data_IF_570440715218
#
_entry.id   IF_570440715218
#
_cell.length_a   1.000
_cell.length_b   1.000
_cell.length_c   1.000
_cell.angle_alpha   90.00
_cell.angle_beta   90.00
_cell.angle_gamma   90.00
#
_symmetry.space_group_name_H-M   'P 1'
#
loop_
_entity.id
_entity.type
_entity.pdbx_description
1 polymer ?
#
# COMPACT_ATOMS: atom_id res chain seq x y z
N UNK A 1 -7.72 20.16 15.61
CA UNK A 1 -7.57 18.44 15.75
C UNK A 1 -8.08 17.49 14.83
N UNK A 2 -6.86 17.39 14.26
CA UNK A 2 -6.88 16.77 13.03
C UNK A 2 -7.43 15.37 13.31
N UNK A 3 -8.45 14.75 12.84
CA UNK A 3 -8.64 12.94 13.20
C UNK A 3 -8.00 12.83 12.29
N UNK A 4 -7.00 11.83 13.01
CA UNK A 4 -5.99 11.16 11.62
C UNK A 4 -6.56 9.89 12.44
N UNK A 5 -7.78 9.31 11.28
CA UNK A 5 -8.41 7.72 12.10
C UNK A 5 -6.95 6.86 10.88
N UNK A 6 -6.02 6.74 11.62
CA UNK A 6 -5.08 5.80 11.21
C UNK A 6 -5.78 4.64 10.51
N UNK A 7 -5.89 5.08 9.03
CA UNK A 7 -6.48 3.67 8.15
C UNK A 7 -5.69 2.66 8.42
N UNK A 8 -6.34 1.30 8.99
CA UNK A 8 -5.66 0.29 9.04
C UNK A 8 -5.39 -0.33 7.05
N UNK A 9 -4.31 -1.19 7.04
CA UNK A 9 -3.57 -1.23 5.73
C UNK A 9 -4.53 -2.66 5.25
N UNK A 10 -5.02 -2.52 3.62
CA UNK A 10 -5.88 -3.36 3.40
C UNK A 10 -5.22 -3.92 2.06
N UNK A 11 -6.06 -4.84 1.43
CA UNK A 11 -6.30 -5.56 -0.13
C UNK A 11 -7.60 -5.45 -0.10
N UNK A 12 -8.11 -4.96 -1.36
CA UNK A 12 -9.91 -4.72 -1.88
C UNK A 12 -9.86 -4.79 -3.22
N UNK A 13 -10.47 -6.09 -3.37
CA UNK A 13 -11.00 -6.19 -4.82
C UNK A 13 -11.76 -5.44 -4.99
N UNK A 14 -11.20 -4.73 -6.75
CA UNK A 14 -12.31 -3.78 -7.48
C UNK A 14 -13.36 -4.58 -7.89
N UNK A 15 -14.12 -4.89 -7.15
CA UNK A 15 -15.74 -5.48 -7.76
C UNK A 15 -15.23 -7.15 -8.38
N UNK A 16 -16.18 -7.51 -9.38
CA UNK A 16 -15.87 -8.55 -10.32
C UNK A 16 -14.69 -8.28 -11.17
N UNK A 17 -13.90 -7.81 -10.69
CA UNK A 17 -12.49 -7.41 -11.54
C UNK A 17 -11.19 -8.41 -11.31
N UNK A 18 -10.01 -8.56 -11.96
CA UNK A 18 -9.08 -8.91 -11.31
C UNK A 18 -8.20 -7.47 -10.63
N UNK A 19 -8.53 -6.65 -10.75
CA UNK A 19 -8.22 -5.20 -9.77
C UNK A 19 -8.14 -5.18 -8.28
N UNK A 20 -7.04 -4.46 -8.26
CA UNK A 20 -6.71 -4.26 -6.58
C UNK A 20 -6.58 -2.83 -5.56
N UNK A 21 -7.55 -2.66 -4.85
CA UNK A 21 -7.01 -0.98 -3.96
C UNK A 21 -6.35 -1.74 -2.96
N UNK A 22 -5.17 -1.08 -2.90
CA UNK A 22 -4.53 -1.47 -1.53
C UNK A 22 -4.00 -0.34 -1.06
N UNK A 23 -4.20 -0.61 0.18
CA UNK A 23 -3.70 0.98 1.45
C UNK A 23 -2.46 -0.30 1.97
N UNK A 24 -1.60 0.57 1.87
CA UNK A 24 -0.20 -0.44 2.73
C UNK A 24 0.85 0.43 3.09
N UNK A 25 1.52 0.41 4.33
CA UNK A 25 2.51 1.04 5.23
C UNK A 25 3.89 1.47 4.75
N UNK A 26 5.00 2.14 4.76
CA UNK A 26 5.77 1.70 4.28
C UNK A 26 6.65 1.69 5.41
N UNK A 27 7.18 0.91 5.14
CA UNK A 27 8.12 -0.11 6.05
C UNK A 27 10.10 0.39 6.05
N UNK A 28 9.97 0.43 4.88
CA UNK A 28 11.68 0.93 4.08
C UNK A 28 11.48 1.62 3.05
N UNK A 29 11.77 2.90 2.97
CA UNK A 29 12.46 3.82 2.06
C UNK A 29 13.15 3.76 0.83
N UNK A 30 14.19 3.25 1.61
CA UNK A 30 15.51 3.06 0.92
C UNK A 30 15.36 1.43 -0.64
N UNK A 31 14.58 0.49 -0.02
CA UNK A 31 14.09 -0.17 -0.61
C UNK A 31 12.99 -0.28 -1.58
N UNK A 32 12.35 1.15 -1.18
CA UNK A 32 10.77 1.04 -1.42
C UNK A 32 9.93 -0.01 -0.97
N UNK A 33 9.84 -0.47 0.25
CA UNK A 33 9.24 -1.61 0.63
C UNK A 33 7.65 -0.86 1.71
N UNK A 34 6.31 -1.95 1.67
CA UNK A 34 5.50 -1.52 1.67
C UNK A 34 4.81 -2.81 2.52
N UNK A 35 4.14 -2.82 3.31
CA UNK A 35 3.44 -3.93 3.98
C UNK A 35 2.06 -3.82 4.46
N UNK A 36 1.35 -4.80 3.63
CA UNK A 36 -0.50 -4.92 4.12
C UNK A 36 -0.65 -6.41 4.67
N UNK A 37 -1.20 -6.51 5.90
CA UNK A 37 -0.79 -7.62 6.75
C UNK A 37 0.88 -8.55 6.68
N UNK A 38 0.56 -9.75 6.58
CA UNK A 38 1.62 -10.66 6.17
C UNK A 38 2.33 -9.83 4.82
N UNK A 39 2.18 -10.01 3.83
CA UNK A 39 2.54 -9.59 2.47
C UNK A 39 3.44 -8.30 2.12
N UNK A 40 4.75 -8.46 1.85
CA UNK A 40 5.54 -7.42 1.74
C UNK A 40 5.28 -6.84 -0.15
N UNK A 41 5.75 -5.42 -0.29
CA UNK A 41 5.35 -5.28 -1.77
C UNK A 41 6.90 -4.57 -1.67
N UNK A 42 7.61 -4.51 -2.75
CA UNK A 42 8.61 -3.92 -3.10
C UNK A 42 7.89 -3.30 -4.82
N UNK A 43 8.41 -1.54 -4.35
CA UNK A 43 7.94 -0.97 -5.44
C UNK A 43 9.31 -0.09 -6.63
N UNK A 44 8.79 -0.74 -8.02
CA UNK A 44 9.81 -0.21 -8.90
C UNK A 44 10.16 0.81 -9.07
N UNK A 45 9.45 1.92 -8.77
CA UNK A 45 9.64 3.47 -8.67
C UNK A 45 9.92 3.65 -7.29
N UNK A 46 10.64 4.88 -7.13
CA UNK A 46 10.96 5.69 -5.93
C UNK A 46 9.62 5.92 -5.49
N UNK A 47 9.57 5.83 -3.90
CA UNK A 47 8.38 6.59 -3.15
C UNK A 47 8.50 8.11 -3.93
N UNK A 48 7.52 8.77 -3.70
CA UNK A 48 7.45 10.40 -3.07
C UNK A 48 7.85 11.39 -2.51
N UNK A 49 8.58 12.22 -2.77
CA UNK A 49 9.29 13.51 -2.00
C UNK A 49 8.43 13.89 -0.47
N UNK A 50 8.87 13.27 0.88
CA UNK A 50 7.75 13.71 1.77
C UNK A 50 7.67 12.36 2.50
N UNK A 51 7.19 11.53 1.70
CA UNK A 51 6.85 9.92 2.55
C UNK A 51 7.72 9.65 3.37
N UNK A 52 7.35 9.43 4.70
CA UNK A 52 8.25 8.54 6.04
C UNK A 52 8.10 7.00 6.34
N UNK A 53 8.64 6.13 6.66
CA UNK A 53 8.53 5.16 7.13
C UNK A 53 7.40 5.15 8.09
N UNK A 54 6.33 4.40 8.19
CA UNK A 54 4.91 4.11 8.92
C UNK A 54 3.95 4.92 8.32
N UNK A 55 3.96 5.78 7.05
CA UNK A 55 3.05 6.64 6.43
C UNK A 55 2.66 5.68 5.69
N UNK A 56 1.32 5.57 5.51
CA UNK A 56 0.48 5.07 4.26
C UNK A 56 0.05 5.00 3.44
N UNK A 57 0.80 4.12 1.93
CA UNK A 57 -0.17 5.28 0.33
C UNK A 57 -1.28 4.12 0.12
N UNK A 58 -1.76 4.47 -0.76
CA UNK A 58 -3.07 3.79 -1.66
C UNK A 58 -2.57 3.90 -2.62
N UNK A 59 -2.47 3.03 -3.66
CA UNK A 59 -2.45 2.36 -4.70
C UNK A 59 -3.50 1.26 -5.52
N UNK A 60 -3.41 1.39 -6.85
CA UNK A 60 -4.26 0.65 -7.73
C UNK A 60 -3.31 -0.37 -8.35
N UNK A 61 -3.43 -1.56 -7.94
CA UNK A 61 -2.74 -2.66 -8.58
C UNK A 61 -4.22 -3.65 -9.72
N UNK A 62 -3.41 -3.64 -10.56
CA UNK A 62 -4.11 -3.66 -11.98
C UNK A 62 -5.32 -4.93 -12.26
N UNK A 63 -4.02 -5.91 -11.69
CA UNK A 63 -4.32 -7.78 -11.57
C UNK A 63 -3.50 -8.11 -10.63
N UNK A 64 -3.60 -8.58 -9.51
CA UNK A 64 -3.49 -9.32 -8.73
C UNK A 64 -3.71 -10.59 -8.87
N UNK A 65 -3.26 -11.55 -9.28
CA UNK A 65 -3.87 -13.20 -8.97
C UNK A 65 -3.27 -13.95 -7.44
N UNK A 66 -4.30 -13.52 -6.85
CA UNK A 66 -3.93 -13.97 -5.16
C UNK A 66 -5.78 -15.07 -4.94
N UNK A 67 -5.37 -16.20 -4.90
CA UNK A 67 -6.43 -17.65 -4.80
C UNK A 67 -8.07 -17.05 -5.23
#
# INVERSE_FOLDING_TARGET
>A
MLNTTQETPYIKRKNNSLGYEILARVTNIENNLLQVGDILIELDVNLPGGIKVNDCIEFNCGRLDIF
#
